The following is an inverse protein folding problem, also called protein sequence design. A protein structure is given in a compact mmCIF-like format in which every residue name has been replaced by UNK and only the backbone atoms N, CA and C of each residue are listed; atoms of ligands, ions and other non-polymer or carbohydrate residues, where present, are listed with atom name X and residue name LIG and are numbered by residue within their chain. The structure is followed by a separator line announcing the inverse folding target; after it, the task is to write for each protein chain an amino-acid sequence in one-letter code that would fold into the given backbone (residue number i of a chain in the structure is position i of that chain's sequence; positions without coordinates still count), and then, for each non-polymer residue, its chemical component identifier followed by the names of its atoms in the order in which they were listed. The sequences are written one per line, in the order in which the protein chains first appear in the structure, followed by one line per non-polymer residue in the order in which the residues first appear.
data_IF_083982081438
#
_entry.id   IF_083982081438
#
_cell.length_a   1.000
_cell.length_b   1.000
_cell.length_c   1.000
_cell.angle_alpha   90.00
_cell.angle_beta   90.00
_cell.angle_gamma   90.00
#
_symmetry.space_group_name_H-M   'P 1'
#
loop_
_entity.id
_entity.type
_entity.pdbx_description
1 polymer ?
#
# COMPACT_ATOMS: atom_id res chain seq x y z
N UNK A 1 34.99 10.57 4.67
CA UNK A 1 35.02 10.93 3.14
C UNK A 1 34.57 10.73 1.90
N UNK A 2 35.34 9.43 1.80
CA UNK A 2 35.17 8.14 0.66
C UNK A 2 34.16 7.82 0.31
N UNK A 3 33.01 7.48 1.53
CA UNK A 3 31.69 6.97 1.05
C UNK A 3 30.60 8.17 0.54
N UNK A 4 30.72 9.19 1.25
CA UNK A 4 30.08 10.62 0.32
C UNK A 4 30.61 11.09 -0.97
N UNK A 5 31.25 10.84 -1.41
CA UNK A 5 31.60 11.02 -2.84
C UNK A 5 31.67 9.51 -3.57
N UNK A 6 31.08 8.56 -3.03
CA UNK A 6 30.84 7.16 -4.22
C UNK A 6 29.42 7.19 -4.10
N UNK A 7 28.80 7.72 -3.07
CA UNK A 7 27.65 7.88 -3.18
C UNK A 7 26.85 8.98 -4.08
N UNK A 8 27.13 10.41 -3.97
CA UNK A 8 27.14 11.18 -5.26
C UNK A 8 27.69 11.48 -6.77
N UNK A 9 28.36 10.01 -6.61
CA UNK A 9 28.83 9.68 -8.24
C UNK A 9 27.41 8.56 -8.32
N UNK A 10 26.64 7.74 -7.93
CA UNK A 10 25.69 7.35 -7.72
C UNK A 10 24.59 8.07 -8.71
N UNK A 11 24.39 8.99 -7.74
CA UNK A 11 23.45 10.02 -8.04
C UNK A 11 23.52 11.12 -9.44
N UNK A 12 24.63 11.63 -9.27
CA UNK A 12 25.12 12.21 -10.29
C UNK A 12 25.01 11.26 -11.91
N UNK A 13 24.97 10.17 -11.31
CA UNK A 13 24.83 9.36 -13.06
C UNK A 13 23.83 8.87 -13.69
N UNK A 14 23.67 9.37 -14.95
CA UNK A 14 22.59 8.41 -15.83
C UNK A 14 22.31 7.44 -15.44
N UNK A 15 22.86 6.44 -15.09
CA UNK A 15 22.74 4.87 -14.47
C UNK A 15 21.62 4.79 -13.44
N UNK A 16 21.56 5.86 -12.60
CA UNK A 16 20.39 6.02 -11.65
C UNK A 16 19.51 6.53 -12.04
N UNK A 17 19.13 6.99 -12.74
CA UNK A 17 17.87 7.80 -13.92
C UNK A 17 16.77 6.32 -14.44
N UNK A 18 18.42 5.51 -15.04
CA UNK A 18 17.70 4.42 -15.81
C UNK A 18 17.12 3.28 -15.39
N UNK A 19 18.20 2.75 -13.86
CA UNK A 19 17.57 2.32 -12.67
C UNK A 19 15.98 2.74 -12.06
N UNK A 20 16.05 3.69 -12.34
CA UNK A 20 14.92 4.73 -11.38
C UNK A 20 13.57 4.24 -12.41
N UNK A 21 13.72 4.81 -13.69
CA UNK A 21 12.62 4.91 -14.65
C UNK A 21 12.46 3.48 -14.81
N UNK A 22 13.47 2.25 -15.19
CA UNK A 22 13.29 1.22 -15.04
C UNK A 22 12.50 0.45 -13.96
N UNK A 23 12.51 0.62 -12.90
CA UNK A 23 12.23 0.30 -11.61
C UNK A 23 10.50 0.26 -11.90
N UNK A 24 10.39 1.73 -12.17
CA UNK A 24 9.07 2.70 -11.99
C UNK A 24 8.04 1.91 -12.81
N UNK A 25 8.69 1.99 -14.17
CA UNK A 25 7.91 0.93 -15.17
C UNK A 25 7.25 -0.54 -14.96
N UNK A 26 8.66 -1.05 -14.41
CA UNK A 26 8.24 -2.46 -13.85
C UNK A 26 7.32 -2.64 -12.65
N UNK A 27 7.39 -1.92 -11.81
CA UNK A 27 6.52 -1.60 -10.86
C UNK A 27 5.24 -0.72 -11.16
N UNK A 28 4.75 -0.17 -12.47
CA UNK A 28 3.79 0.08 -12.84
C UNK A 28 2.97 -1.27 -13.73
N UNK A 29 4.30 -1.83 -14.33
CA UNK A 29 3.51 -3.56 -14.81
C UNK A 29 3.01 -4.54 -13.87
N UNK A 30 3.99 -3.98 -12.73
CA UNK A 30 3.56 -4.89 -12.05
C UNK A 30 1.93 -5.04 -10.93
N UNK A 31 1.82 -3.51 -10.98
CA UNK A 31 0.29 -3.25 -10.27
C UNK A 31 -0.94 -3.24 -11.45
N UNK A 32 -0.74 -2.79 -12.62
CA UNK A 32 -1.71 -3.28 -13.64
C UNK A 32 -1.85 -4.40 -14.10
N UNK A 33 -0.84 -5.53 -13.67
CA UNK A 33 -0.77 -6.90 -14.20
C UNK A 33 -1.52 -7.64 -12.35
N UNK A 34 -1.83 -6.78 -11.70
CA UNK A 34 -2.43 -7.12 -10.51
C UNK A 34 -3.50 -6.71 -10.11
N UNK A 35 -3.87 -5.66 -11.09
CA UNK A 35 -4.84 -4.71 -11.22
C UNK A 35 -5.97 -5.96 -12.13
N UNK A 36 -5.28 -5.87 -13.30
CA UNK A 36 -6.30 -6.54 -14.57
C UNK A 36 -6.24 -7.63 -14.59
N UNK A 37 -5.34 -8.65 -14.44
CA UNK A 37 -5.21 -10.01 -15.04
C UNK A 37 -5.90 -10.67 -14.11
N UNK A 38 -6.68 -11.89 -14.17
CA UNK A 38 -7.47 -12.11 -13.15
C UNK A 38 -6.92 -13.23 -12.11
N UNK A 39 -6.68 -13.04 -10.94
CA UNK A 39 -5.76 -14.29 -10.12
C UNK A 39 -5.50 -15.94 -10.72
N UNK A 40 -4.64 -16.44 -10.63
CA UNK A 40 -4.51 -17.80 -10.79
C UNK A 40 -4.98 -18.76 -9.36
N UNK A 41 -4.95 -19.89 -10.13
CA UNK A 41 -5.28 -20.97 -8.78
C UNK A 41 -3.88 -20.89 -7.86
N UNK A 42 -4.07 -21.26 -6.76
CA UNK A 42 -3.34 -21.30 -5.81
C UNK A 42 -2.47 -20.76 -4.90
N UNK A 43 -1.44 -20.40 -4.26
CA UNK A 43 -0.77 -19.17 -3.33
C UNK A 43 -0.86 -18.41 -3.96
N UNK A 44 -0.08 -17.95 -5.23
CA UNK A 44 -0.36 -16.57 -6.05
C UNK A 44 -1.58 -15.84 -6.28
N UNK A 45 -2.85 -16.74 -6.69
CA UNK A 45 -4.02 -16.48 -6.82
C UNK A 45 -4.39 -15.60 -5.53
N UNK A 46 -4.65 -16.47 -3.99
CA UNK A 46 -4.63 -16.20 -3.01
C UNK A 46 -3.79 -14.67 -2.89
N UNK A 47 -2.84 -14.78 -2.92
CA UNK A 47 -2.15 -13.24 -2.60
C UNK A 47 -2.72 -12.28 -3.60
N UNK A 48 -2.85 -12.49 -5.07
CA UNK A 48 -3.64 -11.29 -5.56
C UNK A 48 -4.79 -11.33 -5.71
N UNK A 49 -5.92 -11.59 -5.19
CA UNK A 49 -7.00 -11.32 -4.53
C UNK A 49 -7.21 -11.15 -3.37
N UNK A 50 -6.24 -11.11 -2.39
CA UNK A 50 -5.88 -10.44 -1.33
C UNK A 50 -5.52 -8.64 -1.60
N UNK A 51 -4.61 -9.03 -2.17
CA UNK A 51 -4.11 -7.40 -2.88
C UNK A 51 -5.29 -7.04 -3.38
N UNK A 52 -6.08 -7.17 -4.53
CA UNK A 52 -7.21 -6.38 -4.95
C UNK A 52 -8.27 -6.17 -3.92
N UNK A 53 -8.43 -6.80 -2.93
CA UNK A 53 -9.79 -7.00 -1.82
C UNK A 53 -8.92 -5.74 -1.08
N UNK A 54 -7.62 -5.76 -0.43
CA UNK A 54 -7.35 -4.52 0.76
C UNK A 54 -6.75 -3.52 -0.03
N UNK A 55 -6.24 -3.54 -1.16
CA UNK A 55 -5.39 -2.23 -1.64
C UNK A 55 -6.08 -1.96 -2.72
N UNK A 56 -6.85 -2.03 -3.30
CA UNK A 56 -7.91 -1.59 -4.22
C UNK A 56 -9.19 -1.62 -3.92
N UNK A 57 -10.05 -2.01 -2.90
CA UNK A 57 -11.19 -2.26 -2.43
C UNK A 57 -11.88 -3.10 -3.82
N UNK A 58 -11.06 -4.00 -4.25
CA UNK A 58 -12.01 -4.99 -5.25
C UNK A 58 -13.24 -5.42 -4.58
N UNK A 59 -14.09 -5.74 -5.11
CA UNK A 59 -15.56 -6.29 -5.04
C UNK A 59 -15.59 -7.68 -5.43
N UNK A 60 -15.82 -9.16 -5.12
CA UNK A 60 -15.73 -9.83 -6.15
C UNK A 60 -16.95 -10.45 -6.40
N UNK A 61 -17.65 -10.31 -6.15
CA UNK A 61 -19.28 -10.08 -6.58
C UNK A 61 -19.94 -9.24 -7.77
N UNK A 62 -19.44 -8.04 -7.66
CA UNK A 62 -19.53 -7.34 -9.16
C UNK A 62 -18.52 -7.51 -10.09
N UNK A 63 -17.01 -7.34 -9.34
CA UNK A 63 -15.82 -7.87 -10.05
C UNK A 63 -15.22 -6.12 -10.56
N UNK A 64 -15.77 -5.26 -9.63
CA UNK A 64 -15.28 -3.43 -9.89
C UNK A 64 -14.24 -3.84 -8.68
N UNK A 65 -13.31 -2.64 -9.07
CA UNK A 65 -12.54 -1.63 -8.89
C UNK A 65 -12.53 -0.66 -8.37
N UNK A 66 -12.72 -0.15 -6.62
CA UNK A 66 -12.96 1.55 -6.77
C UNK A 66 -11.34 2.38 -7.33
N UNK A 67 -11.65 2.58 -8.20
CA UNK A 67 -10.49 3.71 -9.02
C UNK A 67 -10.10 4.32 -8.19
N UNK A 68 -10.48 5.26 -7.17
CA UNK A 68 -10.01 5.93 -6.38
C UNK A 68 -8.29 5.50 -5.41
N UNK A 69 -8.68 4.31 -5.31
CA UNK A 69 -7.31 3.72 -4.30
C UNK A 69 -6.72 2.72 -5.92
N UNK A 70 -7.05 2.39 -6.70
CA UNK A 70 -6.29 2.33 -8.18
C UNK A 70 -5.25 3.15 -8.70
N UNK A 71 -5.63 4.21 -8.95
CA UNK A 71 -4.61 5.66 -9.74
C UNK A 71 -3.47 5.96 -9.06
N UNK A 72 -3.44 6.28 -7.68
CA UNK A 72 -2.78 6.41 -6.91
C UNK A 72 -1.46 5.66 -7.34
N UNK A 73 -1.80 4.17 -7.22
CA UNK A 73 -0.50 3.34 -7.63
C UNK A 73 0.00 3.55 -8.86
N UNK A 74 -0.56 3.54 -10.14
CA UNK A 74 -0.29 3.88 -11.43
C UNK A 74 0.48 5.33 -11.58
N UNK A 75 -0.28 6.56 -11.07
CA UNK A 75 0.01 7.82 -11.21
C UNK A 75 1.21 8.53 -10.42
N UNK A 76 1.22 7.82 -9.19
CA UNK A 76 2.51 8.35 -8.89
C UNK A 76 3.83 7.99 -9.27
N UNK A 77 4.06 6.84 -9.56
CA UNK A 77 5.07 6.24 -10.20
C UNK A 77 5.13 6.50 -11.67
N UNK A 78 3.85 6.92 -12.53
CA UNK A 78 3.95 7.93 -13.44
C UNK A 78 4.60 9.27 -13.54
N UNK A 79 4.09 9.99 -12.81
CA UNK A 79 4.83 11.33 -12.09
C UNK A 79 6.15 11.57 -12.05
N UNK A 80 6.46 10.49 -10.88
CA UNK A 80 7.89 10.03 -10.31
C UNK A 80 8.92 9.42 -11.53
N UNK A 81 8.22 9.41 -12.40
CA UNK A 81 9.50 8.79 -13.64
C UNK A 81 9.18 9.65 -14.95
N UNK A 82 8.41 10.50 -14.97
CA UNK A 82 8.47 12.22 -15.52
C UNK A 82 9.21 12.61 -14.94
N UNK A 83 8.90 13.23 -13.18
CA UNK A 83 9.92 14.03 -12.91
C UNK A 83 11.36 13.76 -13.02
N UNK A 84 11.77 12.36 -12.72
CA UNK A 84 13.27 11.49 -13.55
C UNK A 84 13.30 11.82 -14.90
N UNK A 85 12.79 11.47 -15.65
CA UNK A 85 13.31 11.94 -16.89
C UNK A 85 13.35 13.20 -17.19
N UNK A 86 12.43 14.53 -16.75
CA UNK A 86 12.90 15.88 -16.72
C UNK A 86 14.26 16.18 -16.35
N UNK A 87 14.54 15.85 -15.00
CA UNK A 87 15.96 16.16 -14.36
C UNK A 87 16.91 15.99 -14.70
N UNK A 88 16.88 14.19 -15.54
CA UNK A 88 18.26 13.96 -16.17
C UNK A 88 17.95 13.50 -17.34
N UNK A 89 17.03 14.41 -18.68
CA UNK A 89 17.02 14.85 -19.41
C UNK A 89 18.42 14.22 -20.37
N UNK A 90 19.35 14.98 -20.28
CA UNK A 90 20.74 15.13 -20.67
C UNK A 90 21.46 13.94 -20.65
N UNK A 91 21.43 13.29 -18.62
CA UNK A 91 22.00 12.01 -19.22
C UNK A 91 21.84 11.22 -19.46
N UNK A 92 20.27 10.94 -19.91
CA UNK A 92 19.72 10.12 -20.06
C UNK A 92 19.78 9.84 -21.75
N UNK A 93 20.06 10.89 -22.61
CA UNK A 93 19.89 11.15 -23.94
C UNK A 93 21.58 10.44 -24.20
N UNK A 94 22.45 10.86 -23.16
CA UNK A 94 24.13 10.17 -22.92
C UNK A 94 24.03 9.22 -22.94
N UNK A 95 23.63 8.33 -22.10
CA UNK A 95 23.16 6.87 -21.77
C UNK A 95 22.84 6.00 -22.84
N UNK A 96 21.22 6.44 -23.40
CA UNK A 96 21.49 6.14 -24.65
C UNK A 96 22.37 5.35 -25.87
N UNK A 97 23.40 5.91 -25.60
CA UNK A 97 24.61 5.77 -26.82
C UNK A 97 24.96 4.37 -26.06
N UNK A 98 24.82 4.21 -24.88
CA UNK A 98 25.49 2.50 -24.54
C UNK A 98 24.47 1.70 -24.12
N UNK A 99 24.30 0.44 -24.92
CA UNK A 99 22.93 0.06 -25.00
C UNK A 99 23.50 -1.21 -23.65
N UNK A 100 24.67 -1.33 -23.31
CA UNK A 100 25.00 -2.51 -22.32
C UNK A 100 24.84 -2.33 -20.81
N UNK A 101 24.88 -0.73 -20.84
CA UNK A 101 24.44 -0.08 -19.27
C UNK A 101 22.99 -0.11 -19.41
N UNK A 102 22.19 -0.26 -20.73
CA UNK A 102 20.35 -0.19 -20.01
C UNK A 102 20.48 -1.71 -19.48
N UNK A 103 21.08 -3.26 -19.74
CA UNK A 103 21.22 -4.13 -19.32
C UNK A 103 21.36 -4.26 -17.65
N UNK A 104 21.98 -3.98 -18.08
CA UNK A 104 22.26 -3.51 -16.12
C UNK A 104 21.55 -2.96 -14.79
N UNK A 105 21.13 -1.58 -15.44
CA UNK A 105 20.01 -1.19 -15.41
C UNK A 105 19.09 -2.14 -15.24
N UNK A 106 18.09 -2.53 -16.02
CA UNK A 106 17.71 -3.34 -16.26
C UNK A 106 17.28 -4.50 -15.32
N UNK A 107 18.63 -5.00 -15.33
CA UNK A 107 18.40 -6.02 -14.12
C UNK A 107 18.87 -5.75 -12.47
N UNK A 108 19.65 -4.45 -12.64
CA UNK A 108 19.27 -4.32 -11.16
C UNK A 108 17.52 -4.02 -11.16
N UNK A 109 17.05 -3.35 -11.94
CA UNK A 109 15.80 -2.98 -11.73
C UNK A 109 14.48 -4.07 -11.63
N UNK A 110 14.85 -4.94 -11.97
CA UNK A 110 14.02 -6.76 -12.33
C UNK A 110 14.77 -6.84 -10.56
N UNK A 111 15.17 -6.98 -9.92
CA UNK A 111 16.06 -7.56 -8.88
C UNK A 111 15.33 -6.70 -7.73
N UNK A 112 15.19 -5.62 -7.87
CA UNK A 112 14.67 -4.60 -6.61
C UNK A 112 12.79 -4.47 -6.78
N UNK A 113 12.65 -4.36 -7.82
CA UNK A 113 10.87 -4.57 -8.17
C UNK A 113 10.88 -6.54 -7.42
N UNK A 114 11.17 -7.43 -7.72
CA UNK A 114 10.70 -8.88 -7.61
C UNK A 114 11.20 -9.25 -6.20
N UNK A 115 12.08 -8.45 -5.74
CA UNK A 115 12.43 -8.73 -4.30
C UNK A 115 11.24 -7.63 -3.73
N UNK A 116 11.18 -6.40 -4.08
CA UNK A 116 10.06 -5.91 -3.75
C UNK A 116 8.33 -6.49 -3.33
N UNK A 117 8.44 -7.14 -4.42
CA UNK A 117 6.77 -8.32 -4.66
C UNK A 117 7.30 -9.19 -3.97
N UNK A 118 8.27 -10.03 -3.86
CA UNK A 118 8.51 -11.28 -2.79
C UNK A 118 8.50 -10.44 -1.47
N UNK A 119 8.68 -9.66 -0.95
CA UNK A 119 8.46 -9.04 0.21
C UNK A 119 7.01 -8.78 0.54
N UNK A 120 6.52 -7.99 -0.47
CA UNK A 120 4.75 -8.25 -0.43
C UNK A 120 3.84 -9.47 -0.35
N UNK A 121 4.33 -10.57 -0.86
CA UNK A 121 4.00 -11.91 -0.80
C UNK A 121 4.10 -12.50 0.82
N UNK A 122 5.10 -12.22 1.37
CA UNK A 122 5.87 -12.42 2.45
C UNK A 122 5.19 -11.71 3.83
N UNK A 123 4.99 -10.89 3.04
CA UNK A 123 4.26 -9.96 4.53
C UNK A 123 2.78 -10.36 4.54
N UNK A 124 1.94 -10.55 2.94
CA UNK A 124 0.89 -11.08 3.20
C UNK A 124 0.61 -12.48 4.29
N UNK A 125 1.49 -13.42 3.92
CA UNK A 125 1.03 -14.63 5.18
C UNK A 125 1.39 -14.23 6.33
N UNK A 126 2.14 -13.04 7.05
CA UNK A 126 2.44 -12.91 8.14
C UNK A 126 1.56 -12.03 8.83
N UNK A 127 0.65 -11.40 7.94
CA UNK A 127 -0.52 -10.83 8.34
C UNK A 127 -1.21 -12.24 8.94
N UNK A 128 -2.24 -11.58 10.74
CA UNK A 128 -3.33 -12.57 11.00
C UNK A 128 -4.30 -12.73 10.03
N UNK A 129 -5.01 -13.76 9.71
CA UNK A 129 -6.45 -12.99 8.91
C UNK A 129 -7.42 -12.57 9.80
N UNK A 130 -7.14 -11.55 10.07
CA UNK A 130 -7.93 -10.43 10.89
C UNK A 130 -9.12 -9.84 10.12
N UNK A 131 -8.93 -10.34 8.95
CA UNK A 131 -9.97 -9.92 8.21
C UNK A 131 -10.59 -11.00 6.78
N UNK A 132 -10.18 -12.03 7.24
CA UNK A 132 -10.65 -13.40 5.61
C UNK A 132 -12.43 -12.83 6.40
N UNK A 133 -13.55 -12.96 5.88
CA UNK A 133 -14.56 -12.61 5.96
C UNK A 133 -14.82 -14.06 6.69
N UNK A 134 -15.15 -14.03 8.29
CA UNK A 134 -15.23 -15.14 9.07
C UNK A 134 -16.24 -16.23 8.00
N UNK A 135 -15.74 -17.60 8.04
CA UNK A 135 -16.65 -18.77 7.33
C UNK A 135 -18.16 -18.55 8.06
N UNK A 136 -19.28 -18.73 7.15
CA UNK A 136 -20.48 -18.61 8.28
C UNK A 136 -20.66 -19.77 9.19
N UNK A 137 -20.46 -19.70 10.49
CA UNK A 137 -20.46 -20.70 11.35
C UNK A 137 -19.45 -21.08 12.04
N UNK A 138 -18.02 -20.33 11.55
CA UNK A 138 -16.68 -20.74 12.33
C UNK A 138 -16.96 -19.76 13.39
N UNK A 139 -16.96 -20.36 14.72
CA UNK A 139 -16.68 -19.58 15.75
C UNK A 139 -15.58 -18.28 15.87
N UNK A 140 -15.90 -17.49 16.22
CA UNK A 140 -14.97 -16.03 16.35
C UNK A 140 -13.80 -16.36 17.11
N UNK A 141 -12.78 -15.63 16.94
CA UNK A 141 -11.29 -16.39 17.69
C UNK A 141 -11.68 -15.51 18.90
N UNK A 142 -12.85 -14.42 18.58
CA UNK A 142 -13.09 -13.27 20.01
C UNK A 142 -14.79 -13.02 20.17
N UNK A 143 -15.09 -14.29 20.62
CA UNK A 143 -16.31 -14.22 20.25
C UNK A 143 -17.19 -12.58 20.94
N UNK A 144 -18.20 -12.17 20.64
CA UNK A 144 -19.03 -10.76 21.01
C UNK A 144 -18.99 -11.36 22.21
N UNK A 145 -19.36 -12.29 22.21
CA UNK A 145 -20.54 -12.92 23.54
C UNK A 145 -19.51 -12.72 24.33
N UNK A 146 -18.28 -13.18 24.38
CA UNK A 146 -17.21 -13.06 25.69
C UNK A 146 -16.56 -11.71 25.98
N UNK A 147 -16.84 -11.17 25.19
CA UNK A 147 -16.54 -9.63 25.09
C UNK A 147 -17.51 -8.70 25.75
N UNK A 148 -19.06 -9.02 25.82
CA UNK A 148 -20.01 -9.28 27.09
C UNK A 148 -19.72 -8.91 28.75
N UNK A 149 -18.67 -8.42 28.93
CA UNK A 149 -18.16 -8.02 30.22
C UNK A 149 -19.47 -6.82 30.31
N UNK A 150 -20.42 -6.56 31.43
CA UNK A 150 -20.89 -6.17 32.32
C UNK A 150 -20.48 -5.02 32.55
N UNK A 151 -19.35 -4.82 31.73
CA UNK A 151 -18.67 -3.38 32.77
C UNK A 151 -19.47 -1.53 32.25
N UNK A 152 -19.52 -1.14 33.40
CA UNK A 152 -20.16 0.35 33.47
C UNK A 152 -19.07 0.72 32.73
N UNK A 153 -19.69 1.14 31.11
CA UNK A 153 -18.44 2.20 30.77
C UNK A 153 -18.29 3.25 31.29
N UNK A 154 -16.90 3.91 31.34
CA UNK A 154 -16.54 5.09 32.30
C UNK A 154 -17.70 6.40 31.68
N UNK A 155 -17.82 7.60 32.53
CA UNK A 155 -18.10 8.65 31.95
C UNK A 155 -17.41 9.16 31.33
N UNK A 156 -17.97 9.49 29.96
CA UNK A 156 -17.00 10.94 29.33
C UNK A 156 -17.20 12.04 29.56
N UNK A 157 -16.95 13.32 29.14
CA UNK A 157 -17.55 14.07 28.61
C UNK A 157 -16.37 15.16 27.17
N UNK A 158 -16.62 14.96 26.16
CA UNK A 158 -15.60 15.17 25.04
C UNK A 158 -16.60 16.36 24.04
N UNK A 159 -15.59 16.66 23.48
CA UNK A 159 -16.70 17.95 22.37
C UNK A 159 -16.43 16.85 21.22
N UNK A 160 -17.25 17.37 20.41
CA UNK A 160 -17.29 17.06 19.11
C UNK A 160 -16.35 17.70 17.97
N UNK A 161 -16.55 17.54 16.62
CA UNK A 161 -16.02 18.12 15.37
C UNK A 161 -16.61 19.37 15.36
N UNK A 162 -18.15 19.66 15.71
CA UNK A 162 -18.85 20.91 15.75
C UNK A 162 -18.91 21.76 16.94
N UNK A 163 -18.12 21.47 18.00
CA UNK A 163 -17.38 21.83 19.31
C UNK A 163 -18.96 21.66 20.17
N UNK A 164 -19.75 20.68 19.84
CA UNK A 164 -21.05 20.17 21.05
C UNK A 164 -20.52 19.22 21.76
N UNK A 165 -20.95 19.43 23.31
CA UNK A 165 -20.49 18.32 24.32
C UNK A 165 -20.86 17.11 23.87
N UNK A 166 -20.65 15.93 23.78
CA UNK A 166 -21.29 14.69 23.65
C UNK A 166 -20.57 13.84 24.96
N UNK A 167 -21.51 13.92 25.64
CA UNK A 167 -21.23 12.88 26.95
C UNK A 167 -22.13 11.42 26.67
N UNK A 168 -21.95 10.29 27.44
CA UNK A 168 -22.69 9.03 26.92
C UNK A 168 -23.84 8.98 27.21
N UNK A 169 -24.24 9.54 28.10
CA UNK A 169 -25.59 9.78 28.77
C UNK A 169 -26.45 9.89 27.72
N UNK A 170 -26.07 10.76 26.39
CA UNK A 170 -26.96 10.97 25.42
C UNK A 170 -27.31 10.01 24.35
N UNK A 171 -26.63 8.44 24.99
CA UNK A 171 -26.94 7.26 24.12
C UNK A 171 -27.65 6.43 25.24
N UNK A 172 -28.01 7.06 25.96
CA UNK A 172 -28.93 5.96 27.08
C UNK A 172 -30.22 5.01 25.63
N UNK A 173 -30.12 3.92 26.45
CA UNK A 173 -30.59 2.64 25.41
C UNK A 173 -30.62 2.78 24.01
N UNK A 174 -29.71 3.18 23.36
CA UNK A 174 -28.87 2.95 22.54
C UNK A 174 -27.40 2.32 22.12
N UNK A 175 -27.77 0.74 21.35
CA UNK A 175 -26.21 0.48 21.07
C UNK A 175 -25.37 1.30 20.63
N UNK A 176 -24.07 1.15 20.94
CA UNK A 176 -22.90 2.84 20.55
C UNK A 176 -21.64 1.98 20.66
N UNK A 177 -21.29 2.08 19.04
CA UNK A 177 -19.70 1.63 18.65
C UNK A 177 -18.81 2.57 18.89
N UNK A 178 -18.06 2.53 19.74
CA UNK A 178 -16.79 3.40 20.32
C UNK A 178 -15.31 2.54 19.38
N UNK A 179 -15.27 3.63 18.34
CA UNK A 179 -13.60 3.48 18.15
C UNK A 179 -12.58 4.13 18.68
N UNK A 180 -11.53 3.95 18.66
CA UNK A 180 -10.22 4.78 19.33
C UNK A 180 -9.27 4.96 17.60
N UNK A 181 -9.23 6.10 17.40
CA UNK A 181 -7.59 6.15 16.35
C UNK A 181 -7.14 7.09 17.30
N UNK A 182 -5.94 6.32 17.29
CA UNK A 182 -4.63 7.26 17.89
C UNK A 182 -4.13 8.27 16.60
N UNK A 183 -4.30 9.48 16.43
CA UNK A 183 -3.87 10.35 15.60
C UNK A 183 -3.23 11.66 16.28
N UNK A 184 -2.32 12.13 16.06
CA UNK A 184 -1.11 12.90 16.79
C UNK A 184 -1.65 14.31 15.77
N UNK A 185 -2.45 15.12 16.55
CA UNK A 185 -2.62 16.52 15.95
C UNK A 185 -1.36 17.48 15.65
N UNK A 186 -0.85 17.62 14.58
CA UNK A 186 0.63 18.30 14.53
C UNK A 186 0.56 19.84 15.20
N UNK A 187 -0.58 20.08 15.40
CA UNK A 187 -0.89 21.54 15.56
C UNK A 187 -2.30 21.77 16.60
N UNK A 188 -2.18 22.46 18.01
CA UNK A 188 -2.84 22.40 18.77
C UNK A 188 -3.18 23.66 18.96
#
# INVERSE_FOLDING_TARGET
MRAASALRRVFENGYFALFMIAALLLWNGLMLTLTLIPAPDGALGQFTSDFRRWCLNYDEHTGSVDWVYAIPFVTVPVVLGGATVAVYYRQLVAAARRPLALFGCLGAALLAVGSAGTGLYWMSDAMPPIAQGQQPGTPLAFPAEQLRVAITPPAFDLLNQDGERVSLDRFRGKVVIMTGVYSTCPHT
#
